data_IF_491176283954
#
_entry.id   IF_491176283954
#
_cell.length_a   1.000
_cell.length_b   1.000
_cell.length_c   1.000
_cell.angle_alpha   90.00
_cell.angle_beta   90.00
_cell.angle_gamma   90.00
#
_symmetry.space_group_name_H-M   'P 1'
#
loop_
_entity.id
_entity.type
_entity.pdbx_description
1 polymer ?
#
# COMPACT_ATOMS: atom_id res chain seq x y z
N UNK A 1 -6.93 -4.91 2.51
CA UNK A 1 -5.78 -5.22 1.67
C UNK A 1 -5.78 -4.71 0.08
N UNK A 2 -6.12 -6.03 -0.73
CA UNK A 2 -6.39 -5.51 -2.13
C UNK A 2 -7.44 -4.54 -2.26
N UNK A 3 -8.64 -3.91 -1.32
CA UNK A 3 -9.29 -2.48 -1.98
C UNK A 3 -7.97 -1.62 -1.75
N UNK A 4 -7.30 -1.38 -0.62
CA UNK A 4 -6.21 -0.50 -0.81
C UNK A 4 -5.70 -0.20 -1.94
N UNK A 5 -4.66 -1.36 -2.61
CA UNK A 5 -4.16 -1.34 -3.59
C UNK A 5 -4.37 -1.05 -5.09
N UNK A 6 -5.70 -1.38 -5.14
CA UNK A 6 -7.14 -0.91 -5.97
C UNK A 6 -7.00 0.63 -6.47
N UNK A 7 -7.41 0.76 -5.40
CA UNK A 7 -7.50 2.20 -5.21
C UNK A 7 -5.98 2.98 -5.51
N UNK A 8 -4.87 2.41 -4.62
CA UNK A 8 -3.76 3.08 -5.40
C UNK A 8 -3.44 3.21 -7.15
N UNK A 9 -3.63 1.58 -7.70
CA UNK A 9 -3.50 1.40 -9.04
C UNK A 9 -4.36 2.39 -9.67
N UNK A 10 -5.83 2.94 -9.35
CA UNK A 10 -6.49 3.46 -10.17
C UNK A 10 -5.95 4.89 -9.92
N UNK A 11 -5.44 5.56 -8.76
CA UNK A 11 -4.80 6.46 -8.45
C UNK A 11 -3.75 7.21 -9.54
N UNK A 12 -2.53 5.87 -9.56
CA UNK A 12 -1.95 5.84 -10.33
C UNK A 12 -1.44 6.02 -11.68
N UNK A 13 -2.13 5.40 -12.43
CA UNK A 13 -3.01 5.42 -13.70
C UNK A 13 -4.21 7.03 -14.02
N UNK A 14 -4.09 7.43 -13.15
CA UNK A 14 -5.02 8.64 -13.20
C UNK A 14 -6.23 8.42 -13.46
N UNK A 15 -7.16 7.47 -13.38
CA UNK A 15 -8.53 6.66 -13.30
C UNK A 15 -9.13 7.53 -12.20
N UNK A 16 -8.74 7.91 -10.91
CA UNK A 16 -9.16 8.77 -10.26
C UNK A 16 -8.40 9.59 -9.32
N UNK A 17 -8.98 11.03 -8.54
CA UNK A 17 -8.04 11.61 -8.36
C UNK A 17 -8.18 11.48 -6.33
N UNK A 18 -8.41 10.23 -5.63
CA UNK A 18 -8.89 9.83 -4.50
C UNK A 18 -7.39 10.43 -3.67
N UNK A 19 -7.14 10.71 -2.75
CA UNK A 19 -5.68 11.49 -1.54
C UNK A 19 -5.61 9.54 -1.08
N UNK A 20 -4.77 8.94 -1.65
CA UNK A 20 -4.79 7.35 -1.12
C UNK A 20 -3.44 7.26 -0.89
N UNK A 21 -2.18 8.56 -0.95
CA UNK A 21 -0.98 8.51 -0.47
C UNK A 21 -1.05 10.02 0.76
N UNK A 22 -1.69 10.54 0.43
CA UNK A 22 -2.31 11.83 1.44
C UNK A 22 -2.68 11.63 2.45
N UNK A 23 -4.05 11.13 2.46
CA UNK A 23 -4.95 11.19 2.90
C UNK A 23 -4.93 10.18 4.21
N UNK A 24 -5.57 11.27 5.43
CA UNK A 24 -5.93 11.21 6.80
C UNK A 24 -6.63 9.19 6.77
N UNK A 25 -7.99 9.13 6.37
CA UNK A 25 -8.39 8.28 5.91
C UNK A 25 -7.93 7.13 5.27
N UNK A 26 -7.10 7.09 4.31
CA UNK A 26 -6.53 6.17 3.64
C UNK A 26 -5.22 5.67 4.33
N UNK A 27 -4.29 6.79 5.13
CA UNK A 27 -3.49 6.03 6.00
C UNK A 27 -3.82 5.51 6.96
N UNK A 28 -4.49 5.92 7.74
CA UNK A 28 -5.31 4.59 8.63
C UNK A 28 -6.16 3.77 8.46
N UNK A 29 -5.92 3.66 7.02
CA UNK A 29 -7.04 2.46 6.62
C UNK A 29 -5.63 1.16 6.18
N UNK A 30 -4.54 2.06 5.02
CA UNK A 30 -3.56 1.41 5.64
C UNK A 30 -3.00 0.66 6.86
N UNK A 31 -2.36 1.53 7.74
CA UNK A 31 -2.50 1.23 8.72
C UNK A 31 -3.07 0.17 9.69
N UNK A 32 -4.76 0.08 9.75
CA UNK A 32 -5.07 -0.76 9.92
C UNK A 32 -5.23 -2.40 9.49
N UNK A 33 -4.74 -2.40 8.18
CA UNK A 33 -4.18 -3.00 7.16
C UNK A 33 -3.06 -4.23 7.74
N UNK A 34 -2.48 -3.04 8.31
CA UNK A 34 -0.91 -4.19 8.43
C UNK A 34 -1.22 -4.28 10.26
N UNK A 35 -1.59 -3.84 10.55
CA UNK A 35 -1.66 -4.18 12.09
C UNK A 35 -3.14 -5.14 12.17
N UNK A 36 -4.11 -5.22 11.12
CA UNK A 36 -4.56 -6.56 11.33
C UNK A 36 -4.09 -7.78 10.95
N UNK A 37 -3.14 -7.57 9.99
CA UNK A 37 -2.36 -8.99 9.49
C UNK A 37 -1.57 -9.41 10.58
N UNK A 38 -0.28 -8.36 11.45
CA UNK A 38 0.64 -8.74 12.47
C UNK A 38 -0.39 -9.37 13.67
N UNK A 39 -1.15 -8.71 14.11
CA UNK A 39 -1.96 -8.96 14.77
C UNK A 39 -2.82 -10.55 14.97
N UNK A 40 -3.26 -10.81 13.58
CA UNK A 40 -3.40 -12.27 13.47
C UNK A 40 -2.12 -13.53 13.08
N UNK A 41 -1.22 -12.90 12.66
CA UNK A 41 0.03 -13.56 12.94
C UNK A 41 0.63 -13.85 14.24
N UNK A 42 0.36 -12.80 15.89
CA UNK A 42 0.76 -12.92 16.69
C UNK A 42 -0.56 -14.33 17.59
N UNK A 43 -1.66 -14.30 16.90
CA UNK A 43 -3.14 -15.26 17.31
C UNK A 43 -2.42 -16.93 16.83
N UNK A 44 -2.42 -16.17 15.33
CA UNK A 44 -1.85 -17.87 14.15
C UNK A 44 -0.88 -18.64 15.38
N UNK A 45 0.15 -18.23 15.66
CA UNK A 45 1.39 -18.49 16.45
C UNK A 45 0.92 -18.95 17.81
N UNK A 46 0.33 -18.30 18.77
CA UNK A 46 -0.96 -19.10 19.79
C UNK A 46 -1.56 -20.58 19.51
N UNK A 47 -2.32 -20.46 18.45
CA UNK A 47 -3.28 -21.43 17.85
C UNK A 47 -1.94 -22.64 17.39
N UNK A 48 -0.86 -22.49 16.70
CA UNK A 48 -0.13 -23.16 15.91
C UNK A 48 1.02 -23.68 17.03
N UNK A 49 0.97 -23.34 18.01
CA UNK A 49 1.93 -23.54 19.32
C UNK A 49 1.39 -24.18 20.28
N UNK A 50 -0.24 -24.44 20.65
CA UNK A 50 -1.29 -24.85 21.78
C UNK A 50 -0.80 -25.51 22.62
N UNK A 51 -0.17 -26.54 22.03
CA UNK A 51 0.34 -27.99 22.40
C UNK A 51 1.71 -28.37 22.89
N UNK A 52 2.36 -27.88 22.43
CA UNK A 52 4.12 -27.87 21.78
C UNK A 52 4.83 -26.33 21.22
N UNK A 53 5.85 -26.01 21.28
CA UNK A 53 6.71 -25.29 20.77
C UNK A 53 7.31 -26.09 19.66
N UNK A 54 6.67 -25.83 18.27
CA UNK A 54 7.08 -26.34 16.89
C UNK A 54 8.59 -25.59 16.45
N UNK A 55 9.41 -25.83 16.69
CA UNK A 55 10.14 -24.61 16.16
C UNK A 55 10.63 -24.95 14.90
N UNK A 56 10.70 -26.23 14.45
CA UNK A 56 11.01 -26.98 12.94
C UNK A 56 9.71 -25.78 11.81
N UNK A 57 8.65 -26.36 12.17
CA UNK A 57 7.66 -25.73 11.58
C UNK A 57 7.62 -24.38 11.44
N UNK A 58 7.82 -23.66 12.49
CA UNK A 58 7.68 -22.18 12.79
C UNK A 58 9.26 -21.72 11.83
N UNK A 59 10.35 -22.40 11.64
CA UNK A 59 11.26 -21.75 10.91
C UNK A 59 11.27 -21.86 9.39
N UNK A 60 10.53 -23.49 9.09
CA UNK A 60 9.55 -23.88 7.42
C UNK A 60 8.82 -22.58 7.14
N UNK A 61 7.99 -22.46 8.06
CA UNK A 61 7.27 -21.57 7.30
C UNK A 61 7.87 -19.87 7.19
N UNK A 62 8.68 -19.59 8.48
CA UNK A 62 9.45 -17.84 8.25
C UNK A 62 10.43 -18.13 7.06
N UNK A 63 10.66 -19.12 6.26
CA UNK A 63 11.61 -19.51 5.30
C UNK A 63 10.73 -19.49 3.98
N UNK A 64 9.84 -20.20 3.60
CA UNK A 64 8.79 -19.50 2.76
C UNK A 64 8.58 -17.96 2.55
N UNK A 65 8.45 -17.48 3.52
CA UNK A 65 7.57 -15.98 3.90
C UNK A 65 9.00 -15.08 3.43
N UNK A 66 9.87 -15.42 3.96
CA UNK A 66 11.21 -14.48 4.03
C UNK A 66 11.55 -15.05 2.27
N UNK A 67 11.73 -16.19 1.50
CA UNK A 67 11.66 -16.03 0.42
C UNK A 67 10.63 -15.34 -0.70
N UNK A 68 9.56 -15.42 -0.11
CA UNK A 68 8.33 -14.19 -0.66
C UNK A 68 9.00 -13.46 -0.79
N UNK A 69 9.38 -12.60 0.39
CA UNK A 69 9.50 -11.44 0.64
C UNK A 69 10.60 -10.36 -0.30
N UNK A 70 11.70 -12.23 -0.42
CA UNK A 70 12.97 -11.90 -1.19
C UNK A 70 12.27 -11.32 -2.48
N UNK A 71 12.07 -12.30 -3.29
CA UNK A 71 11.49 -12.62 -4.34
C UNK A 71 10.99 -11.46 -4.48
N UNK A 72 9.56 -10.45 -3.84
CA UNK A 72 9.49 -9.37 -3.75
C UNK A 72 10.21 -7.87 -4.17
N UNK A 73 11.31 -7.84 -3.01
CA UNK A 73 12.14 -6.98 -2.61
C UNK A 73 12.69 -7.12 -3.85
N UNK A 74 12.86 -8.27 -4.81
CA UNK A 74 14.32 -8.43 -6.15
C UNK A 74 13.10 -8.06 -7.03
N UNK A 75 12.07 -8.23 -7.37
CA UNK A 75 11.26 -7.83 -8.65
C UNK A 75 10.81 -6.32 -8.78
N UNK A 76 11.03 -5.69 -6.91
CA UNK A 76 10.73 -4.59 -7.26
C UNK A 76 11.83 -3.41 -7.13
N UNK A 77 12.78 -4.29 -7.00
CA UNK A 77 14.42 -3.40 -7.07
C UNK A 77 14.43 -3.11 -8.94
N UNK A 78 14.10 -4.35 -9.60
CA UNK A 78 14.13 -4.38 -10.95
C UNK A 78 12.99 -3.27 -11.74
N UNK A 79 12.10 -3.00 -10.96
CA UNK A 79 11.00 -2.18 -11.35
C UNK A 79 10.63 -0.85 -10.69
N UNK A 80 11.11 -0.76 -9.82
CA UNK A 80 10.85 0.69 -8.54
C UNK A 80 12.41 1.14 -8.33
N UNK A 81 13.61 0.46 -8.85
CA UNK A 81 14.69 0.99 -8.33
C UNK A 81 14.74 1.44 -6.97
N UNK A 82 15.29 3.13 -6.52
CA UNK A 82 15.56 3.21 -5.24
C UNK A 82 14.30 3.17 -4.30
N UNK A 83 12.92 3.00 -4.98
CA UNK A 83 11.83 2.87 -3.97
C UNK A 83 11.34 1.67 -3.85
N UNK A 84 12.67 0.06 -3.93
CA UNK A 84 12.39 -1.29 -3.86
C UNK A 84 11.47 -1.27 -2.29
N UNK A 85 11.08 -2.59 -2.86
CA UNK A 85 10.49 -3.12 -0.84
C UNK A 85 11.92 -3.48 -0.01
N UNK A 86 12.30 -2.53 0.62
CA UNK A 86 13.34 -3.06 1.73
C UNK A 86 12.90 -3.43 2.80
N UNK A 87 12.23 -3.10 3.72
CA UNK A 87 11.35 -4.15 4.90
C UNK A 87 10.10 -4.23 4.89
N UNK A 88 9.08 -5.03 3.86
CA UNK A 88 7.99 -4.88 3.72
C UNK A 88 7.39 -5.85 4.95
N UNK A 89 5.75 -5.69 4.72
CA UNK A 89 4.77 -6.79 5.68
C UNK A 89 5.50 -8.47 5.70
N UNK A 90 5.82 -8.67 4.68
CA UNK A 90 6.25 -9.71 4.57
C UNK A 90 7.58 -10.20 5.74
N UNK A 91 8.42 -9.37 5.52
CA UNK A 91 9.47 -9.34 5.91
C UNK A 91 9.41 -9.11 7.30
N UNK A 92 8.50 -8.01 8.14
CA UNK A 92 8.02 -8.32 10.00
C UNK A 92 7.36 -9.24 10.25
N UNK A 93 6.58 -10.13 9.10
CA UNK A 93 5.76 -11.30 9.31
C UNK A 93 7.02 -12.46 9.75
N UNK A 94 7.79 -12.60 9.07
CA UNK A 94 9.02 -13.60 9.00
C UNK A 94 9.71 -13.38 10.54
N UNK A 95 10.51 -12.45 10.61
CA UNK A 95 11.42 -11.99 11.61
C UNK A 95 10.66 -11.48 13.05
N UNK A 96 9.36 -11.16 12.57
CA UNK A 96 8.45 -11.19 13.72
C UNK A 96 7.86 -12.63 14.37
N UNK A 97 7.52 -13.57 13.26
CA UNK A 97 7.13 -14.74 13.89
C UNK A 97 8.46 -15.13 14.60
N UNK A 98 9.46 -15.53 14.46
CA UNK A 98 10.75 -15.82 14.96
C UNK A 98 10.67 -15.33 16.85
N UNK A 99 11.16 -13.92 16.36
CA UNK A 99 11.25 -13.38 17.98
C UNK A 99 10.47 -13.38 18.81
N UNK A 100 8.72 -13.44 18.12
CA UNK A 100 7.73 -13.82 19.02
C UNK A 100 7.44 -15.17 19.62
N UNK A 101 8.58 -16.13 19.25
CA UNK A 101 8.44 -17.42 20.01
C UNK A 101 8.52 -17.41 21.75
N UNK A 102 9.25 -16.87 22.09
CA UNK A 102 9.78 -16.60 23.30
C UNK A 102 8.69 -16.32 24.18
N UNK A 103 7.63 -15.70 23.73
CA UNK A 103 6.14 -14.32 24.31
C UNK A 103 5.26 -15.50 24.13
N UNK A 104 5.14 -16.78 23.41
CA UNK A 104 4.19 -17.46 23.86
C UNK A 104 3.98 -18.42 25.15
N UNK A 105 5.58 -18.40 25.64
CA UNK A 105 5.64 -18.65 27.53
C UNK A 105 5.80 -18.19 28.10
N UNK A 106 6.13 -16.79 27.91
CA UNK A 106 6.26 -15.76 29.04
C UNK A 106 5.19 -15.11 29.14
N UNK A 107 4.55 -14.91 31.06
CA UNK A 107 3.25 -14.09 31.40
C UNK A 107 2.97 -13.35 30.61
N UNK A 108 1.78 -12.87 30.62
CA UNK A 108 1.11 -12.17 30.03
C UNK A 108 1.12 -10.72 30.42
N UNK A 109 1.31 -10.45 31.48
CA UNK A 109 1.93 -8.91 32.16
C UNK A 109 3.25 -8.63 31.20
N UNK A 110 4.20 -9.32 31.00
CA UNK A 110 5.72 -8.98 30.18
C UNK A 110 5.60 -8.90 28.93
N UNK A 111 4.90 -9.83 28.49
CA UNK A 111 4.07 -9.74 26.73
C UNK A 111 3.46 -8.56 26.55
N UNK A 112 2.06 -8.04 27.48
CA UNK A 112 2.03 -7.33 26.89
C UNK A 112 2.73 -5.63 27.54
N UNK A 113 3.42 -5.40 28.61
CA UNK A 113 4.82 -4.65 28.62
C UNK A 113 5.45 -4.76 27.09
N UNK A 114 5.83 -5.81 26.75
CA UNK A 114 7.03 -6.03 25.28
C UNK A 114 6.30 -5.11 24.15
N UNK A 115 4.85 -5.47 24.35
CA UNK A 115 3.74 -4.83 23.15
C UNK A 115 3.77 -2.77 23.05
N UNK A 116 3.76 -3.07 24.49
CA UNK A 116 3.74 -1.44 24.56
C UNK A 116 4.83 -1.04 24.80
N UNK A 117 6.21 -1.28 25.23
CA UNK A 117 7.43 -1.41 24.78
C UNK A 117 7.88 -0.80 23.42
N UNK A 118 7.37 -2.10 22.72
CA UNK A 118 7.63 -2.10 21.50
C UNK A 118 6.53 -0.31 20.42
N UNK A 119 5.70 -0.54 20.94
CA UNK A 119 4.56 0.80 20.27
C UNK A 119 5.52 1.72 20.47
N UNK A 120 5.96 1.89 22.20
CA UNK A 120 6.23 3.50 22.66
C UNK A 120 7.78 3.66 22.03
N UNK A 121 8.37 3.01 21.53
CA UNK A 121 10.23 2.93 21.57
C UNK A 121 10.81 4.05 20.47
N UNK A 122 10.16 3.65 19.50
CA UNK A 122 10.43 4.53 18.21
C UNK A 122 10.36 6.34 18.42
N UNK A 123 9.41 6.44 19.31
CA UNK A 123 8.97 7.83 19.62
C UNK A 123 9.59 8.58 20.52
N UNK A 124 10.62 7.70 21.17
CA UNK A 124 11.58 8.26 22.40
C UNK A 124 13.29 7.60 21.36
N UNK A 125 13.37 6.93 20.60
CA UNK A 125 14.58 6.56 20.71
C UNK A 125 14.93 6.27 18.83
N UNK A 126 15.60 7.40 18.62
CA UNK A 126 15.79 7.91 17.49
C UNK A 126 17.52 7.59 17.10
N UNK A 127 17.75 7.01 15.92
CA UNK A 127 19.29 6.03 16.01
C UNK A 127 19.87 7.00 14.56
N UNK A 128 20.78 8.31 14.55
CA UNK A 128 21.78 8.79 13.57
C UNK A 128 22.97 8.82 13.87
N UNK A 129 23.70 7.62 12.71
CA UNK A 129 25.12 7.74 12.71
C UNK A 129 25.64 7.01 10.96
N UNK A 130 26.85 7.66 10.63
CA UNK A 130 27.60 7.10 9.34
C UNK A 130 26.46 5.36 9.07
N UNK A 131 26.47 5.04 8.25
CA UNK A 131 25.79 3.70 7.75
C UNK A 131 24.91 3.02 8.52
N UNK A 132 24.15 3.95 9.25
CA UNK A 132 23.14 3.75 10.06
C UNK A 132 21.82 2.79 8.80
N UNK A 133 21.65 2.95 7.90
CA UNK A 133 20.87 2.56 7.05
C UNK A 133 21.17 0.72 6.92
N UNK A 134 21.98 0.15 7.83
CA UNK A 134 21.42 -1.12 7.66
C UNK A 134 20.48 -1.34 8.64
N UNK A 135 19.87 -0.43 9.92
CA UNK A 135 18.98 -0.56 10.87
C UNK A 135 17.54 -0.59 10.04
N UNK A 136 17.46 -0.25 9.05
CA UNK A 136 16.08 0.33 8.43
C UNK A 136 15.00 -0.73 9.26
N UNK A 137 15.54 -1.96 9.43
CA UNK A 137 14.65 -3.02 9.48
C UNK A 137 14.04 -3.11 11.42
N UNK A 138 14.92 -1.80 11.75
CA UNK A 138 14.32 -1.77 13.21
C UNK A 138 13.64 -0.69 13.50
N UNK A 139 13.10 -0.15 12.50
CA UNK A 139 11.81 1.43 12.49
C UNK A 139 12.40 2.29 13.82
N UNK A 140 14.23 2.47 14.00
CA UNK A 140 14.83 3.22 14.93
C UNK A 140 15.29 4.16 14.35
N UNK A 141 15.59 4.28 12.70
CA UNK A 141 16.47 5.05 12.00
C UNK A 141 15.85 6.52 11.72
N UNK A 142 16.54 7.81 11.97
CA UNK A 142 15.80 8.74 11.82
C UNK A 142 15.18 9.27 10.36
N UNK A 143 15.97 8.62 9.84
CA UNK A 143 15.80 9.07 8.21
C UNK A 143 15.70 7.65 7.14
N UNK A 144 14.63 6.66 6.99
CA UNK A 144 14.71 5.57 6.68
C UNK A 144 14.45 5.62 5.29
N UNK A 145 15.36 5.27 4.45
CA UNK A 145 15.41 5.56 2.91
C UNK A 145 13.46 5.00 2.57
N UNK A 146 13.43 5.44 1.74
CA UNK A 146 12.18 5.54 0.93
C UNK A 146 11.92 4.38 0.08
N UNK A 147 10.72 3.40 0.13
CA UNK A 147 10.41 2.49 0.08
C UNK A 147 8.70 1.95 -0.17
N UNK A 148 8.49 1.64 -1.06
CA UNK A 148 7.24 1.59 -1.64
C UNK A 148 6.14 0.42 -0.39
N UNK A 149 7.02 -0.15 0.38
CA UNK A 149 6.55 -1.18 1.30
C UNK A 149 7.79 -0.61 2.26
N UNK A 150 6.76 -0.48 3.61
CA UNK A 150 7.86 -0.06 4.60
C UNK A 150 7.36 -0.17 6.19
N UNK A 151 7.72 -1.36 6.62
CA UNK A 151 7.04 -2.16 7.76
C UNK A 151 7.99 -2.75 8.61
N UNK A 152 8.68 -1.71 9.17
CA UNK A 152 10.12 -1.98 10.22
C UNK A 152 9.34 -2.93 11.61
N UNK A 153 10.43 -3.74 12.13
CA UNK A 153 9.35 -4.48 13.06
C UNK A 153 8.77 -3.28 14.03
N UNK A 154 9.54 -2.09 14.65
CA UNK A 154 8.84 -1.18 15.52
C UNK A 154 8.25 -0.35 14.81
N UNK A 155 7.02 0.00 14.88
CA UNK A 155 6.07 -0.13 16.05
C UNK A 155 5.60 -1.42 16.11
N UNK A 156 5.46 -2.60 14.72
CA UNK A 156 4.61 -3.04 14.60
C UNK A 156 4.39 -4.67 15.05
N UNK A 157 5.89 -4.75 15.86
CA UNK A 157 5.94 -5.93 16.56
C UNK A 157 5.18 -5.90 18.04
N UNK A 158 4.74 -4.34 18.25
CA UNK A 158 3.25 -4.64 19.02
C UNK A 158 2.06 -5.04 18.77
N UNK A 159 1.62 -5.05 17.43
CA UNK A 159 0.38 -5.67 16.76
C UNK A 159 0.97 -7.19 16.91
N UNK A 160 2.01 -7.74 16.68
CA UNK A 160 1.88 -9.19 17.17
C UNK A 160 2.14 -9.74 18.55
N UNK A 161 2.57 -9.11 19.53
CA UNK A 161 2.40 -9.51 20.72
C UNK A 161 1.16 -9.17 21.24
N UNK A 162 0.19 -7.90 20.97
CA UNK A 162 -1.31 -7.45 21.02
C UNK A 162 -1.82 -8.99 20.61
N UNK A 163 -1.78 -9.37 19.48
CA UNK A 163 -2.03 -10.63 19.04
C UNK A 163 -2.14 -11.89 19.84
N UNK A 164 -0.71 -12.28 20.38
CA UNK A 164 -0.53 -13.19 21.55
C UNK A 164 -1.44 -13.13 22.49
N UNK A 165 -1.40 -11.80 23.25
CA UNK A 165 -1.77 -11.76 24.46
C UNK A 165 -3.52 -12.30 24.25
N UNK A 166 -3.98 -11.45 23.33
CA UNK A 166 -5.16 -11.89 22.86
C UNK A 166 -5.96 -12.97 22.60
N UNK A 167 -4.65 -13.71 21.70
CA UNK A 167 -4.52 -14.84 21.52
C UNK A 167 -5.05 -16.15 22.89
N UNK A 168 -4.01 -15.53 23.60
CA UNK A 168 -3.55 -16.82 24.54
C UNK A 168 -5.18 -16.45 25.73
N UNK A 169 -5.73 -14.95 25.94
CA UNK A 169 -6.47 -15.02 26.95
C UNK A 169 -8.11 -15.55 25.84
N UNK A 170 -8.70 -15.33 24.49
CA UNK A 170 -9.31 -16.03 23.78
C UNK A 170 -9.39 -17.69 23.91
N UNK A 171 -8.22 -18.01 23.74
CA UNK A 171 -7.79 -19.85 24.20
C UNK A 171 -8.62 -19.93 25.33
N UNK A 172 -8.24 -19.23 26.87
CA UNK A 172 -8.42 -19.85 28.17
C UNK A 172 -9.94 -19.14 28.48
N UNK A 173 -10.70 -18.17 27.44
CA UNK A 173 -12.20 -18.25 27.77
C UNK A 173 -13.12 -19.01 26.53
N UNK A 174 -12.15 -20.16 26.45
CA UNK A 174 -13.22 -20.83 25.13
C UNK A 174 -13.57 -20.59 23.96
N UNK A 175 -13.09 -19.30 23.53
CA UNK A 175 -13.65 -18.21 22.60
C UNK A 175 -13.61 -19.07 21.38
N UNK A 176 -12.24 -19.67 21.22
CA UNK A 176 -12.19 -20.40 19.92
C UNK A 176 -12.45 -21.54 19.90
N UNK A 177 -12.60 -22.42 20.38
CA UNK A 177 -14.27 -23.60 20.70
C UNK A 177 -15.29 -23.14 20.37
N UNK A 178 -15.89 -22.24 20.72
CA UNK A 178 -17.43 -21.35 20.28
C UNK A 178 -16.90 -21.04 18.71
N UNK A 179 -15.86 -20.33 18.19
CA UNK A 179 -15.62 -20.18 16.91
C UNK A 179 -15.36 -20.76 16.15
N UNK A 180 -15.21 -21.85 16.21
CA UNK A 180 -14.43 -23.27 15.63
C UNK A 180 -15.73 -24.15 15.61
N UNK A 181 -17.03 -24.26 16.12
CA UNK A 181 -18.36 -24.44 15.43
C UNK A 181 -19.21 -23.49 14.33
N UNK A 182 -18.62 -22.76 13.90
CA UNK A 182 -19.15 -22.02 12.96
C UNK A 182 -18.33 -22.57 11.81
N UNK A 183 -19.43 -22.64 10.68
CA UNK A 183 -19.17 -23.25 9.55
C UNK A 183 -19.72 -22.12 8.36
N UNK A 184 -19.06 -22.37 7.31
CA UNK A 184 -19.34 -21.38 5.96
C UNK A 184 -20.17 -21.99 4.64
N UNK A 185 -21.44 -21.38 5.36
CA UNK A 185 -22.58 -21.97 5.06
C UNK A 185 -23.01 -21.57 3.77
N UNK A 186 -22.28 -20.54 3.26
CA UNK A 186 -23.20 -19.71 1.71
C UNK A 186 -21.51 -19.75 0.61
N UNK A 187 -21.90 -19.22 -0.48
CA UNK A 187 -20.64 -19.45 -1.46
C UNK A 187 -19.44 -18.25 -1.33
N UNK A 188 -20.37 -17.65 -0.70
CA UNK A 188 -19.25 -16.12 -0.39
C UNK A 188 -18.39 -16.62 0.60
N UNK A 189 -19.10 -17.00 1.76
CA UNK A 189 -18.12 -17.66 2.81
C UNK A 189 -17.58 -18.58 2.89
N UNK A 190 -18.11 -19.82 1.93
CA UNK A 190 -16.78 -20.87 1.30
C UNK A 190 -15.24 -20.06 0.82
N UNK A 191 -15.97 -19.03 -0.18
CA UNK A 191 -14.97 -18.23 -0.67
C UNK A 191 -14.25 -17.92 0.03
N UNK A 192 -14.35 -16.91 0.74
CA UNK A 192 -13.68 -16.21 1.79
C UNK A 192 -13.00 -17.18 2.88
N UNK A 193 -13.58 -18.27 3.01
CA UNK A 193 -12.69 -19.37 4.06
C UNK A 193 -11.64 -19.72 3.18
N UNK A 194 -11.61 -20.17 1.92
CA UNK A 194 -10.92 -20.41 0.72
C UNK A 194 -9.63 -19.52 0.59
N UNK A 195 -9.56 -18.35 0.68
CA UNK A 195 -9.18 -17.25 0.28
C UNK A 195 -8.14 -17.56 1.64
N UNK A 196 -8.38 -17.53 2.51
CA UNK A 196 -7.74 -17.27 4.48
C UNK A 196 -6.94 -18.53 4.49
N UNK A 197 -7.12 -19.27 3.80
CA UNK A 197 -6.65 -21.33 3.69
C UNK A 197 -5.10 -20.84 2.77
N UNK A 198 -5.61 -19.89 1.90
CA UNK A 198 -4.25 -19.93 0.79
C UNK A 198 -3.96 -18.17 1.29
N UNK A 199 -3.97 -17.78 1.94
CA UNK A 199 -3.71 -16.10 2.45
C UNK A 199 -2.19 -15.71 1.76
N UNK A 200 -1.27 -16.30 1.51
CA UNK A 200 -0.38 -16.05 1.53
C UNK A 200 -0.11 -15.58 -0.06
N UNK A 201 -0.69 -17.20 -0.94
CA UNK A 201 -1.27 -16.76 -2.41
C UNK A 201 -2.02 -15.78 -3.01
N UNK A 202 -2.82 -15.94 -2.21
CA UNK A 202 -3.85 -14.35 -2.36
C UNK A 202 -3.12 -13.06 -2.23
N UNK A 203 -2.07 -12.99 -0.81
CA UNK A 203 -1.13 -11.55 -1.15
C UNK A 203 -0.06 -11.36 -1.94
N UNK A 204 0.47 -12.73 -2.94
CA UNK A 204 1.59 -12.45 -3.75
C UNK A 204 0.69 -12.34 -4.73
N UNK A 205 -0.24 -12.69 -5.11
CA UNK A 205 -0.94 -12.67 -6.76
C UNK A 205 -1.71 -11.15 -7.18
N UNK A 206 -2.79 -10.69 -5.71
CA UNK A 206 -3.96 -9.82 -6.37
C UNK A 206 -2.60 -8.64 -6.68
N UNK A 207 -1.46 -8.56 -6.08
CA UNK A 207 -1.04 -7.00 -7.10
C UNK A 207 -0.61 -7.02 -8.13
N UNK A 208 -0.15 -8.03 -8.71
CA UNK A 208 0.57 -8.35 -10.09
C UNK A 208 -1.01 -8.50 -11.09
N UNK A 209 -2.19 -8.77 -10.25
CA UNK A 209 -3.19 -9.18 -11.08
C UNK A 209 -4.03 -8.12 -11.22
N UNK A 210 -4.21 -7.09 -10.00
CA UNK A 210 -4.99 -6.05 -10.07
C UNK A 210 -4.04 -4.76 -10.95
N UNK A 211 -3.13 -4.03 -10.52
CA UNK A 211 -2.59 -3.81 -11.79
C UNK A 211 -2.20 -3.93 -13.38
N UNK A 212 -2.25 -5.41 -13.30
CA UNK A 212 -2.30 -5.55 -14.77
C UNK A 212 -3.56 -5.16 -15.31
N UNK A 213 -4.64 -5.48 -14.32
CA UNK A 213 -6.29 -5.26 -14.69
C UNK A 213 -6.31 -3.73 -15.19
N UNK A 214 -5.91 -2.94 -13.95
CA UNK A 214 -6.35 -1.49 -14.40
C UNK A 214 -4.82 -1.24 -15.44
N UNK A 215 -4.06 -1.51 -15.46
CA UNK A 215 -3.42 -1.16 -16.74
C UNK A 215 -4.02 -1.37 -18.02
N UNK A 216 -4.04 -2.46 -18.13
CA UNK A 216 -4.94 -3.00 -19.37
C UNK A 216 -5.97 -2.13 -19.59
N UNK A 217 -7.39 -2.00 -18.90
CA UNK A 217 -7.97 -0.71 -18.99
C UNK A 217 -8.00 0.31 -19.19
N UNK A 218 -6.42 1.34 -18.50
CA UNK A 218 -5.91 2.35 -19.44
C UNK A 218 -5.47 2.39 -20.72
N UNK A 219 -4.72 1.47 -20.61
CA UNK A 219 -4.13 1.56 -22.47
C UNK A 219 -5.46 1.14 -23.10
N UNK A 220 -6.61 0.37 -23.26
CA UNK A 220 -7.74 0.21 -24.15
C UNK A 220 -8.33 1.54 -23.84
N UNK A 221 -8.02 2.57 -23.08
CA UNK A 221 -8.75 3.96 -23.09
C UNK A 221 -10.14 3.50 -22.29
N UNK A 222 -9.96 2.64 -21.59
CA UNK A 222 -11.54 2.46 -20.90
C UNK A 222 -11.71 3.17 -19.56
N UNK A 223 -10.83 4.18 -19.26
CA UNK A 223 -10.30 4.86 -17.52
C UNK A 223 -10.52 6.71 -18.41
N UNK A 224 -11.19 7.10 -17.40
CA UNK A 224 -11.51 8.49 -17.65
C UNK A 224 -9.91 8.94 -17.41
N UNK A 225 -9.95 10.05 -18.81
CA UNK A 225 -8.80 10.62 -19.45
C UNK A 225 -8.76 12.03 -17.91
N UNK A 226 -8.03 11.70 -16.94
CA UNK A 226 -8.44 13.00 -15.93
C UNK A 226 -7.48 13.74 -16.08
N UNK A 227 -6.07 13.69 -16.88
CA UNK A 227 -4.77 14.44 -16.97
C UNK A 227 -5.62 15.63 -17.98
N UNK A 228 -6.66 15.06 -18.80
CA UNK A 228 -7.35 16.17 -19.67
C UNK A 228 -8.25 17.17 -18.75
N UNK A 229 -9.39 16.13 -18.10
CA UNK A 229 -9.91 17.47 -17.07
C UNK A 229 -9.18 18.05 -16.46
N UNK A 230 -8.66 17.91 -15.97
CA UNK A 230 -7.13 18.60 -14.56
C UNK A 230 -6.92 19.89 -15.21
N UNK A 231 -6.35 19.59 -16.61
CA UNK A 231 -5.68 20.60 -17.56
C UNK A 231 -6.65 21.56 -18.03
N UNK A 232 -8.24 20.79 -17.99
CA UNK A 232 -9.63 22.30 -18.48
C UNK A 232 -9.39 22.55 -17.27
N UNK A 233 -9.80 21.85 -16.11
CA UNK A 233 -9.78 22.72 -14.67
C UNK A 233 -9.00 24.12 -14.86
N UNK A 234 -7.80 23.75 -14.33
CA UNK A 234 -6.65 24.71 -14.11
C UNK A 234 -6.22 26.12 -15.55
N UNK A 235 -6.75 25.42 -16.60
CA UNK A 235 -6.47 26.13 -17.84
C UNK A 235 -8.12 27.28 -17.66
N UNK A 236 -9.42 27.06 -17.37
CA UNK A 236 -10.26 27.20 -16.95
C UNK A 236 -10.05 28.54 -15.79
N UNK A 237 -9.54 27.78 -14.11
CA UNK A 237 -9.58 28.67 -13.34
C UNK A 237 -8.21 29.87 -14.02
N UNK A 238 -7.62 29.87 -14.43
CA UNK A 238 -6.05 30.85 -14.98
C UNK A 238 -6.71 31.91 -16.07
N UNK A 239 -8.13 31.47 -16.62
CA UNK A 239 -8.40 31.98 -17.98
C UNK A 239 -9.55 33.74 -17.30
N UNK A 240 -10.67 32.71 -16.82
CA UNK A 240 -11.29 32.96 -15.79
C UNK A 240 -11.24 34.75 -14.85
N UNK A 241 -9.72 34.63 -14.71
CA UNK A 241 -9.13 36.11 -14.15
C UNK A 241 -9.27 36.90 -15.10
N UNK A 242 -9.64 36.82 -16.40
CA UNK A 242 -9.90 37.87 -17.35
C UNK A 242 -11.23 37.45 -18.63
N UNK A 243 -11.68 36.42 -18.22
CA UNK A 243 -12.74 36.14 -19.53
C UNK A 243 -14.17 35.48 -18.53
N UNK A 244 -15.24 35.10 -19.47
CA UNK A 244 -15.77 34.49 -18.93
C UNK A 244 -16.05 33.21 -18.97
N UNK A 245 -16.50 32.34 -18.04
CA UNK A 245 -16.42 30.93 -17.22
C UNK A 245 -16.75 29.71 -19.06
N UNK A 246 -17.91 30.43 -19.61
CA UNK A 246 -18.38 29.44 -20.12
C UNK A 246 -17.58 29.62 -21.62
N UNK A 247 -16.70 30.77 -22.17
CA UNK A 247 -15.76 31.26 -23.41
C UNK A 247 -14.73 30.26 -22.76
N UNK A 248 -13.74 30.28 -21.83
CA UNK A 248 -12.76 29.81 -21.47
C UNK A 248 -13.30 28.01 -21.26
N UNK A 249 -13.91 27.66 -20.86
CA UNK A 249 -14.57 25.80 -20.47
C UNK A 249 -13.89 25.71 -22.28
N UNK A 250 -14.85 26.54 -23.20
CA UNK A 250 -15.02 26.22 -24.54
C UNK A 250 -13.54 25.87 -24.86
N UNK A 251 -12.68 27.20 -24.76
CA UNK A 251 -10.90 27.56 -25.18
C UNK A 251 -10.18 26.20 -24.54
N UNK A 252 -10.80 26.08 -23.36
CA UNK A 252 -9.63 24.91 -23.27
C UNK A 252 -10.13 23.53 -23.59
N UNK A 253 -11.18 23.31 -23.55
CA UNK A 253 -11.61 22.13 -23.97
C UNK A 253 -11.21 21.52 -25.51
N UNK A 254 -11.47 22.73 -26.57
CA UNK A 254 -10.93 22.77 -27.93
C UNK A 254 -9.08 22.94 -28.18
N UNK A 255 -8.69 23.38 -27.06
CA UNK A 255 -7.00 22.93 -26.94
C UNK A 255 -6.55 21.37 -26.28
N UNK A 256 -7.23 21.33 -25.66
CA UNK A 256 -7.08 19.73 -25.31
C UNK A 256 -7.05 18.63 -26.64
N UNK A 257 -8.41 18.91 -27.52
CA UNK A 257 -8.89 18.36 -28.17
C UNK A 257 -8.02 18.07 -29.75
N UNK A 258 -7.51 19.46 -30.01
CA UNK A 258 -6.74 20.08 -30.57
C UNK A 258 -5.54 19.74 -30.34
N UNK A 259 -5.31 19.30 -29.41
CA UNK A 259 -3.34 18.20 -28.94
C UNK A 259 -3.84 16.99 -29.03
N UNK A 260 -5.01 16.69 -28.52
CA UNK A 260 -4.66 15.04 -28.64
C UNK A 260 -5.21 14.73 -30.52
N UNK A 261 -5.67 15.28 -30.94
CA UNK A 261 -6.31 14.96 -32.44
C UNK A 261 -4.62 15.19 -33.50
N UNK A 262 -3.64 15.88 -33.26
CA UNK A 262 -1.94 15.59 -33.82
C UNK A 262 -0.86 15.12 -32.84
N UNK A 263 -1.88 14.28 -31.59
CA UNK A 263 -0.84 13.56 -30.95
C UNK A 263 -0.06 14.35 -29.91
N UNK A 264 0.14 15.50 -29.96
CA UNK A 264 1.32 16.35 -29.47
C UNK A 264 0.54 16.06 -27.50
N UNK A 265 -0.68 16.15 -27.10
CA UNK A 265 -1.14 15.59 -26.22
C UNK A 265 -0.44 14.80 -25.46
N UNK A 266 0.11 13.72 -25.99
CA UNK A 266 1.06 12.65 -25.24
C UNK A 266 2.55 12.93 -25.02
N UNK A 267 3.27 13.81 -25.81
CA UNK A 267 4.52 14.10 -25.58
C UNK A 267 4.38 15.24 -24.70
N UNK A 268 3.50 16.15 -24.52
CA UNK A 268 3.33 17.30 -23.55
C UNK A 268 3.18 16.68 -22.02
N UNK A 269 2.47 15.67 -21.91
CA UNK A 269 2.77 14.72 -20.52
C UNK A 269 3.67 14.21 -19.77
N UNK A 270 4.48 13.98 -21.43
CA UNK A 270 5.89 13.05 -20.89
C UNK A 270 7.08 14.08 -20.73
N UNK A 271 6.67 15.13 -21.42
CA UNK A 271 7.80 16.41 -21.15
C UNK A 271 7.43 17.76 -20.88
N UNK A 272 6.74 17.83 -20.05
CA UNK A 272 5.72 19.18 -19.49
C UNK A 272 6.70 20.13 -19.41
N UNK A 273 8.11 20.14 -19.51
CA UNK A 273 9.02 21.25 -19.57
C UNK A 273 10.04 21.61 -20.99
N UNK A 274 9.50 21.03 -21.48
CA UNK A 274 9.54 21.69 -23.11
C UNK A 274 9.07 22.16 -23.60
N UNK A 275 10.19 23.35 -24.20
CA UNK A 275 9.63 24.54 -24.49
C UNK A 275 9.33 24.59 -25.85
N UNK A 276 9.35 23.96 -26.94
CA UNK A 276 8.63 24.16 -27.85
C UNK A 276 7.46 22.98 -27.84
N UNK A 277 7.10 22.23 -26.90
CA UNK A 277 5.64 21.65 -26.61
C UNK A 277 5.00 22.66 -26.12
N UNK A 278 5.77 23.42 -25.29
CA UNK A 278 4.68 24.42 -24.14
C UNK A 278 4.85 25.77 -25.17
N UNK A 279 5.02 25.46 -26.13
CA UNK A 279 4.67 26.94 -27.52
C UNK A 279 3.50 26.59 -28.48
N UNK A 280 4.05 25.12 -28.49
CA UNK A 280 2.45 24.46 -29.54
C UNK A 280 1.65 24.52 -28.44
N UNK A 281 1.16 24.70 -27.26
CA UNK A 281 0.64 24.80 -26.66
C UNK A 281 -0.36 26.08 -26.21
N UNK A 282 0.71 26.61 -26.63
CA UNK A 282 0.35 28.12 -26.35
C UNK A 282 -0.70 28.73 -27.66
N UNK A 283 0.22 28.06 -28.68
CA UNK A 283 -0.35 28.38 -30.35
C UNK A 283 -1.80 28.17 -30.51
N UNK A 284 -2.36 26.53 -29.48
CA UNK A 284 -3.47 25.87 -29.56
C UNK A 284 -4.59 26.65 -28.75
N UNK A 285 -3.91 27.20 -27.93
CA UNK A 285 -4.96 27.74 -27.35
C UNK A 285 -5.59 29.23 -27.53
N UNK A 286 -4.28 30.10 -28.12
CA UNK A 286 -4.57 31.12 -29.57
C UNK A 286 -5.71 30.38 -30.77
N UNK A 287 -5.55 29.78 -31.33
CA UNK A 287 -6.45 29.42 -32.24
C UNK A 287 -7.87 28.74 -31.50
N UNK A 288 -7.89 28.35 -30.57
CA UNK A 288 -9.21 28.15 -29.93
C UNK A 288 -9.97 29.15 -29.51
N UNK A 289 -8.88 29.92 -28.70
CA UNK A 289 -9.47 31.39 -28.13
C UNK A 289 -10.15 32.44 -29.27
N UNK A 290 -9.97 32.28 -30.72
CA UNK A 290 -10.13 32.85 -31.74
C UNK A 290 -11.55 32.63 -32.01
N UNK A 291 -11.89 30.90 -32.15
CA UNK A 291 -13.15 30.27 -31.95
C UNK A 291 -14.33 30.40 -31.43
N UNK A 292 -13.55 31.01 -29.78
CA UNK A 292 -14.80 31.03 -28.98
C UNK A 292 -15.41 32.54 -28.52
N UNK A 293 -14.50 32.94 -29.71
CA UNK A 293 -15.24 34.68 -29.56
C UNK A 293 -15.93 35.45 -30.85
#
# INVERSE_FOLDING_TARGET
>A
MAVYHFSWDLKWFGAVDWPVDSGLGWRIFAMAIAASFLFLVGVGQVLAHRSALRLDRALLRAGKIALAAAAISLATYFALAEQYVRFGILHAIAAGSLLALPALRAPLWLVGGLALAALALPSVVSLSFPGDAWLVWTGLIADPPLSVDYVPLLPWMAAILAGIVAGRLALASGLFAHLAAWTAQGPATRLAALAGRHSLLVYLVHQPILFGLVWTAATLGLTPDRTAETFVEQCVQSCTITGEEAACRATCSCTVEALRADGTWQALLARPEDPGLNDLLAERYRMCRLQAN
#
